data_IF_966385795446
#
_entry.id   IF_966385795446
#
_cell.length_a   1.000
_cell.length_b   1.000
_cell.length_c   1.000
_cell.angle_alpha   90.00
_cell.angle_beta   90.00
_cell.angle_gamma   90.00
#
_symmetry.space_group_name_H-M   'P 1'
#
loop_
_entity.id
_entity.type
_entity.pdbx_description
1 polymer ?
#
# COMPACT_ATOMS: atom_id res chain seq x y z
N UNK A 1 -9.31 -3.03 -4.98
CA UNK A 1 -8.68 -4.12 -4.75
C UNK A 1 -9.10 -5.41 -4.09
N UNK A 2 -8.31 -6.87 -4.42
CA UNK A 2 -9.18 -7.76 -3.60
C UNK A 2 -8.20 -8.66 -3.17
N UNK A 3 -8.33 -9.03 -1.85
CA UNK A 3 -7.85 -9.76 -1.45
C UNK A 3 -8.21 -11.27 -1.44
N UNK A 4 -7.24 -11.99 -1.87
CA UNK A 4 -7.81 -13.94 -1.65
C UNK A 4 -6.80 -14.69 -1.01
N UNK A 5 -7.73 -15.04 -0.14
CA UNK A 5 -6.67 -16.52 0.33
C UNK A 5 -6.40 -17.68 -0.52
N UNK A 6 -5.38 -17.97 -0.23
CA UNK A 6 -5.14 -19.05 -1.08
C UNK A 6 -4.59 -20.58 -0.44
N UNK A 7 -4.83 -21.42 -0.45
CA UNK A 7 -3.82 -22.53 0.41
C UNK A 7 -4.09 -23.89 -1.11
N UNK A 8 -3.03 -24.59 -1.15
CA UNK A 8 -2.77 -25.54 -1.71
C UNK A 8 -1.95 -26.55 -0.63
N UNK A 9 -2.20 -28.49 -1.32
CA UNK A 9 -1.57 -29.70 -0.34
C UNK A 9 -0.32 -30.14 -1.73
N UNK A 10 0.71 -30.17 -1.01
CA UNK A 10 1.28 -30.83 -2.06
C UNK A 10 2.47 -31.54 -1.41
N UNK A 11 2.04 -32.54 -1.65
CA UNK A 11 2.80 -34.53 -0.72
C UNK A 11 3.15 -34.15 0.93
N UNK A 12 1.53 -34.17 0.94
CA UNK A 12 1.09 -33.40 2.27
C UNK A 12 1.50 -32.28 2.95
N UNK A 13 2.11 -31.31 2.84
CA UNK A 13 2.49 -30.34 2.85
C UNK A 13 1.24 -29.02 2.40
N UNK A 14 0.66 -28.51 3.45
CA UNK A 14 -0.19 -27.26 3.02
C UNK A 14 0.73 -25.87 3.32
N UNK A 15 0.42 -25.41 2.24
CA UNK A 15 0.75 -24.55 1.90
C UNK A 15 -0.11 -23.06 1.69
N UNK A 16 0.08 -21.95 2.64
CA UNK A 16 -1.25 -20.69 2.36
C UNK A 16 -0.87 -19.62 1.97
N UNK A 17 -1.03 -18.32 1.40
CA UNK A 17 -0.84 -17.52 1.16
C UNK A 17 -1.82 -16.81 0.61
N UNK A 18 -1.30 -15.61 0.44
CA UNK A 18 -2.72 -14.10 0.07
C UNK A 18 -2.42 -13.60 -0.81
N UNK A 19 -3.57 -13.41 -2.08
CA UNK A 19 -2.91 -12.58 -3.33
C UNK A 19 -3.73 -11.53 -3.06
N UNK A 20 -2.77 -10.65 -3.48
CA UNK A 20 -3.54 -8.94 -3.74
C UNK A 20 -3.64 -8.37 -5.25
N UNK A 21 -5.25 -8.74 -5.25
CA UNK A 21 -5.12 -7.81 -6.59
C UNK A 21 -5.42 -6.41 -6.59
N UNK A 22 -4.64 -5.62 -7.78
CA UNK A 22 -4.76 -4.88 -8.36
C UNK A 22 -5.05 -4.45 -10.14
N UNK A 23 -6.55 -4.11 -10.04
CA UNK A 23 -6.86 -4.07 -11.23
C UNK A 23 -7.70 -2.98 -11.71
N UNK A 24 -7.44 -2.14 -13.07
CA UNK A 24 -8.62 -1.01 -13.10
C UNK A 24 -8.25 -1.05 -15.00
N UNK A 25 -9.11 -0.21 -15.09
CA UNK A 25 -9.07 0.17 -16.53
C UNK A 25 -7.65 0.99 -16.79
N UNK A 26 -7.30 1.27 -18.28
CA UNK A 26 -6.35 1.75 -18.46
C UNK A 26 -5.64 3.44 -17.79
N UNK A 27 -7.15 3.85 -17.72
CA UNK A 27 -7.48 5.01 -16.23
C UNK A 27 -7.32 5.30 -15.49
N UNK A 28 -7.51 4.53 -14.58
CA UNK A 28 -8.02 4.22 -13.60
C UNK A 28 -6.44 2.98 -12.63
N UNK A 29 -5.75 2.95 -13.89
CA UNK A 29 -4.13 2.59 -13.36
C UNK A 29 -3.52 3.47 -13.65
N UNK A 30 -3.56 4.58 -14.32
CA UNK A 30 -2.82 5.89 -14.95
C UNK A 30 -2.77 6.69 -13.70
N UNK A 31 -4.43 6.90 -13.02
CA UNK A 31 -4.68 7.45 -11.63
C UNK A 31 -3.48 7.24 -10.70
N UNK A 32 -3.72 6.02 -10.17
CA UNK A 32 -3.01 4.71 -9.19
C UNK A 32 -1.46 5.14 -9.08
N UNK A 33 -0.88 5.45 -10.22
CA UNK A 33 0.41 5.82 -11.10
C UNK A 33 0.57 6.73 -10.69
N UNK A 34 -0.09 7.72 -10.57
CA UNK A 34 0.09 9.64 -10.25
C UNK A 34 -0.34 9.72 -9.01
N UNK A 35 -0.69 8.98 -7.90
CA UNK A 35 -0.48 9.23 -6.70
C UNK A 35 0.16 8.43 -6.05
N UNK A 36 0.78 7.22 -6.20
CA UNK A 36 2.48 6.84 -6.18
C UNK A 36 3.03 7.71 -6.47
N UNK A 37 3.04 8.55 -7.59
CA UNK A 37 4.70 9.56 -7.73
C UNK A 37 4.28 10.48 -6.91
N UNK A 38 3.29 10.68 -6.97
CA UNK A 38 2.46 12.01 -5.66
C UNK A 38 3.94 12.09 -4.03
N UNK A 39 3.06 10.61 -3.68
CA UNK A 39 3.87 9.99 -2.79
C UNK A 39 5.36 9.84 -2.82
N UNK A 40 5.92 9.43 -4.21
CA UNK A 40 7.44 9.11 -3.81
C UNK A 40 8.40 11.02 -3.81
N UNK A 41 7.60 12.06 -5.25
CA UNK A 41 8.34 12.85 -5.14
C UNK A 41 7.90 14.12 -3.68
N UNK A 42 6.81 13.56 -2.94
CA UNK A 42 6.54 14.46 -1.62
C UNK A 42 7.61 14.57 -0.82
N UNK A 43 7.50 16.05 -0.73
CA UNK A 43 8.87 15.70 0.51
C UNK A 43 8.18 16.47 1.97
N UNK A 44 7.92 15.26 2.79
CA UNK A 44 7.55 15.18 3.68
C UNK A 44 7.72 15.99 5.11
N UNK A 45 9.34 16.49 4.84
CA UNK A 45 10.08 18.02 5.79
C UNK A 45 9.28 18.67 5.72
N UNK A 46 8.92 19.29 4.30
CA UNK A 46 8.13 20.96 3.95
C UNK A 46 6.76 20.58 4.36
N UNK A 47 6.03 19.47 4.45
CA UNK A 47 4.75 19.52 5.19
C UNK A 47 4.38 19.74 6.58
N UNK A 48 3.80 21.26 6.76
CA UNK A 48 3.05 22.06 7.87
C UNK A 48 2.32 21.08 8.56
N UNK A 49 1.36 20.69 7.93
CA UNK A 49 0.29 19.70 8.17
C UNK A 49 0.45 18.45 8.95
N UNK A 50 1.75 17.93 8.48
CA UNK A 50 2.15 16.17 8.84
C UNK A 50 2.84 16.81 9.97
N UNK A 51 2.30 15.66 11.54
CA UNK A 51 3.26 15.76 12.45
C UNK A 51 4.42 15.21 12.56
N UNK A 52 5.42 15.59 13.53
CA UNK A 52 6.75 14.67 13.28
C UNK A 52 6.04 13.40 13.62
N UNK A 53 6.95 12.74 13.24
CA UNK A 53 6.78 10.97 13.25
C UNK A 53 5.94 10.47 12.22
N UNK A 54 4.93 11.31 11.66
CA UNK A 54 3.23 10.58 10.99
C UNK A 54 4.10 10.52 9.36
N UNK A 55 3.47 9.80 8.33
CA UNK A 55 3.53 9.47 7.06
C UNK A 55 2.90 9.89 6.43
N UNK A 56 2.77 10.56 5.42
CA UNK A 56 2.30 11.72 4.12
C UNK A 56 1.29 9.85 3.97
N UNK A 57 0.39 10.03 3.70
CA UNK A 57 -0.72 8.71 2.95
C UNK A 57 -1.80 9.29 2.24
N UNK A 58 -2.68 8.13 1.59
CA UNK A 58 -4.02 8.63 0.96
C UNK A 58 -5.00 7.35 1.33
N UNK A 59 -5.88 7.47 1.39
CA UNK A 59 -6.91 6.61 1.74
C UNK A 59 -8.00 6.50 0.86
N UNK A 60 -7.97 5.54 -0.08
CA UNK A 60 -8.52 4.93 -1.06
C UNK A 60 -9.80 4.33 -0.43
N UNK A 61 -11.55 4.41 -0.19
CA UNK A 61 -12.25 4.27 0.19
C UNK A 61 -12.98 3.34 -1.09
N UNK A 62 -13.61 1.88 -0.66
CA UNK A 62 -14.40 1.67 -1.24
C UNK A 62 -15.91 2.40 -1.60
N UNK A 63 -16.51 2.18 -3.09
CA UNK A 63 -17.67 2.89 -3.28
C UNK A 63 -17.37 4.61 -3.26
N UNK A 64 -16.44 5.29 -2.84
CA UNK A 64 -16.07 6.57 -3.31
C UNK A 64 -14.76 6.21 -4.16
N UNK A 65 -13.59 5.90 -4.19
CA UNK A 65 -12.50 5.84 -4.68
C UNK A 65 -12.16 4.61 -5.47
N UNK A 66 -12.44 3.66 -5.06
CA UNK A 66 -12.85 1.56 -5.96
C UNK A 66 -13.74 1.54 -5.82
N UNK A 67 -14.18 0.19 -6.70
CA UNK A 67 -14.83 -0.34 -7.21
C UNK A 67 -15.76 -0.66 -5.23
N UNK A 68 -17.16 -1.05 -5.46
CA UNK A 68 -17.67 -1.35 -4.30
C UNK A 68 -17.56 -3.06 -3.78
N UNK A 69 -16.84 -3.71 -4.64
CA UNK A 69 -16.26 -4.81 -4.65
C UNK A 69 -14.38 -5.11 -3.83
N UNK A 70 -14.02 -3.64 -3.82
CA UNK A 70 -12.51 -3.25 -3.45
C UNK A 70 -12.75 -3.82 -1.45
N UNK A 71 -11.44 -3.97 -1.18
CA UNK A 71 -11.02 -3.28 0.15
C UNK A 71 -10.89 -2.06 0.39
N UNK A 72 -10.61 -1.41 1.71
CA UNK A 72 -10.06 -0.34 1.76
C UNK A 72 -8.23 -0.01 1.76
N UNK A 73 -8.07 0.77 1.01
CA UNK A 73 -6.11 0.82 0.87
C UNK A 73 -5.87 1.84 1.58
N UNK A 74 -4.60 1.96 2.30
CA UNK A 74 -3.88 2.86 2.73
C UNK A 74 -2.53 2.73 1.33
N UNK A 75 -2.41 4.19 0.88
CA UNK A 75 -1.07 4.35 0.36
C UNK A 75 0.21 4.86 0.72
N UNK A 76 0.87 4.95 1.36
CA UNK A 76 1.43 6.05 2.04
C UNK A 76 3.21 5.39 2.01
N UNK A 77 3.55 6.50 2.68
CA UNK A 77 5.51 6.88 2.98
C UNK A 77 5.47 5.59 4.11
N UNK A 78 6.43 5.18 3.67
CA UNK A 78 7.12 3.72 4.24
C UNK A 78 7.68 4.59 5.79
N UNK A 79 8.70 5.86 6.08
CA UNK A 79 9.63 6.70 6.03
C UNK A 79 8.66 7.54 6.82
N UNK A 80 8.67 7.45 8.40
CA UNK A 80 8.01 8.94 8.85
C UNK A 80 9.22 10.24 8.66
N UNK A 81 7.94 11.29 8.86
CA UNK A 81 8.96 12.89 8.67
C UNK A 81 9.60 13.07 9.86
N UNK A 82 10.93 13.65 9.61
CA UNK A 82 11.81 14.04 10.40
C UNK A 82 12.57 12.66 11.03
N UNK A 83 11.66 11.81 11.31
CA UNK A 83 12.88 10.70 11.89
C UNK A 83 13.57 9.49 10.92
N UNK A 84 12.98 9.41 9.86
CA UNK A 84 13.14 8.14 9.01
C UNK A 84 12.58 7.03 9.03
N UNK A 85 11.89 6.90 10.07
CA UNK A 85 11.77 5.75 10.90
C UNK A 85 11.02 4.86 10.10
N UNK A 86 10.92 3.02 9.90
CA UNK A 86 9.59 2.76 9.17
C UNK A 86 8.69 2.21 10.22
N UNK A 87 8.04 1.46 9.97
CA UNK A 87 7.12 0.85 11.07
C UNK A 87 7.91 -0.38 11.85
N UNK A 88 7.18 -0.44 13.15
CA UNK A 88 7.78 -1.76 13.70
C UNK A 88 7.90 -2.92 13.49
N UNK A 89 6.28 -3.02 12.41
CA UNK A 89 5.96 -4.48 12.14
C UNK A 89 7.14 -4.57 10.98
N UNK A 90 7.34 -3.40 10.12
CA UNK A 90 8.40 -3.54 8.77
C UNK A 90 9.20 -4.78 9.26
N UNK A 91 9.25 -5.31 8.60
CA UNK A 91 10.50 -6.61 7.74
C UNK A 91 11.31 -6.18 6.09
N UNK A 92 12.48 -6.35 6.78
CA UNK A 92 12.89 -6.03 5.44
C UNK A 92 13.42 -7.17 4.47
N UNK A 93 12.99 -7.48 3.27
CA UNK A 93 13.22 -8.39 1.89
C UNK A 93 14.44 -8.96 2.41
N UNK A 94 14.61 -10.21 2.67
CA UNK A 94 15.84 -10.88 1.87
C UNK A 94 17.00 -10.01 0.96
N UNK A 95 18.08 -10.43 1.25
CA UNK A 95 19.08 -9.66 0.21
C UNK A 95 19.26 -10.67 -0.99
N UNK A 96 19.32 -10.94 -1.80
CA UNK A 96 19.57 -11.69 -3.06
C UNK A 96 21.07 -11.50 -3.12
#
# INVERSE_FOLDING_TARGET
MIISDKEDEFEGIVEKWQEVMIHGDPNGLRSLARLLLELADTNQEKMKKLPIGAREHYHLFPNINTSKSSVEIILGRLDAKRTGSFYDAYIEKDKD
#
